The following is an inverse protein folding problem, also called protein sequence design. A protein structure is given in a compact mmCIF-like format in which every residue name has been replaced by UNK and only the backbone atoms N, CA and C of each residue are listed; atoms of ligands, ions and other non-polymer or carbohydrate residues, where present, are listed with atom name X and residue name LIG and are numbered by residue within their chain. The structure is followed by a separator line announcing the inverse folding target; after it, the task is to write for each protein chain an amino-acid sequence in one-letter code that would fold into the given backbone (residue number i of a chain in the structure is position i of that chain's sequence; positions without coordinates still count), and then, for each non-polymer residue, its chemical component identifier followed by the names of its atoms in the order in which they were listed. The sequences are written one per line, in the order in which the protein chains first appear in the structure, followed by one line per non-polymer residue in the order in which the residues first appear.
data_IF_743588849437
#
_entry.id   IF_743588849437
#
_cell.length_a   1.000
_cell.length_b   1.000
_cell.length_c   1.000
_cell.angle_alpha   90.00
_cell.angle_beta   90.00
_cell.angle_gamma   90.00
#
_symmetry.space_group_name_H-M   'P 1'
#
loop_
_entity.id
_entity.type
_entity.pdbx_description
1 polymer ?
#
# COMPACT_ATOMS: atom_id res chain seq x y z
N UNK A 1 42.29 -46.20 -19.94
CA UNK A 1 42.23 -45.95 -18.36
C UNK A 1 41.74 -44.37 -18.31
N UNK A 2 42.61 -44.00 -18.73
CA UNK A 2 41.78 -42.09 -18.77
C UNK A 2 40.63 -41.36 -19.61
N UNK A 3 40.67 -42.47 -20.60
CA UNK A 3 39.12 -41.81 -21.23
C UNK A 3 37.40 -42.01 -20.90
N UNK A 4 37.79 -43.29 -20.12
CA UNK A 4 36.41 -43.70 -18.83
C UNK A 4 36.67 -43.08 -17.75
N UNK A 5 37.36 -42.38 -17.28
CA UNK A 5 37.20 -41.52 -16.59
C UNK A 5 37.08 -40.03 -16.77
N UNK A 6 37.58 -39.62 -17.85
CA UNK A 6 36.89 -38.38 -18.38
C UNK A 6 35.75 -38.55 -18.77
N UNK A 7 35.07 -39.75 -18.82
CA UNK A 7 33.74 -39.92 -19.63
C UNK A 7 32.71 -39.67 -18.53
N UNK A 8 33.28 -40.46 -17.25
CA UNK A 8 32.35 -40.65 -16.20
C UNK A 8 32.54 -39.11 -15.32
N UNK A 9 33.55 -38.18 -15.42
CA UNK A 9 33.92 -36.80 -14.98
C UNK A 9 32.32 -36.32 -16.05
N UNK A 10 32.39 -36.21 -17.19
CA UNK A 10 31.62 -35.82 -17.97
C UNK A 10 29.89 -35.94 -17.53
N UNK A 11 29.91 -37.16 -17.30
CA UNK A 11 28.35 -37.65 -16.56
C UNK A 11 27.78 -37.05 -15.53
N UNK A 12 29.24 -37.07 -14.00
CA UNK A 12 28.62 -36.59 -12.83
C UNK A 12 28.37 -35.04 -13.26
N UNK A 13 28.99 -34.02 -14.50
CA UNK A 13 28.85 -32.95 -14.64
C UNK A 13 27.57 -32.51 -14.60
N UNK A 14 27.30 -33.68 -16.30
CA UNK A 14 26.04 -33.04 -16.52
C UNK A 14 24.50 -33.55 -15.54
N UNK A 15 24.87 -34.76 -14.87
CA UNK A 15 23.90 -34.79 -13.77
C UNK A 15 23.91 -33.86 -12.70
N UNK A 16 24.87 -33.22 -12.41
CA UNK A 16 24.77 -32.04 -11.38
C UNK A 16 24.37 -31.15 -11.68
N UNK A 17 24.69 -30.61 -12.92
CA UNK A 17 23.98 -29.06 -13.95
C UNK A 17 22.73 -29.49 -13.99
N UNK A 18 21.89 -30.43 -14.51
CA UNK A 18 20.20 -31.05 -14.73
C UNK A 18 19.65 -31.10 -12.87
N UNK A 19 19.97 -31.57 -12.29
CA UNK A 19 19.97 -31.29 -10.80
C UNK A 19 19.51 -29.96 -10.22
N UNK A 20 20.68 -29.20 -10.85
CA UNK A 20 20.84 -27.76 -10.26
C UNK A 20 19.73 -26.72 -10.93
N UNK A 21 19.73 -27.16 -12.22
CA UNK A 21 18.84 -26.50 -13.39
C UNK A 21 17.35 -27.16 -12.87
N UNK A 22 16.89 -28.12 -12.50
CA UNK A 22 15.77 -28.34 -12.36
C UNK A 22 15.10 -28.13 -11.18
N UNK A 23 16.43 -28.19 -9.71
CA UNK A 23 15.59 -27.23 -8.54
C UNK A 23 15.87 -25.86 -8.43
N UNK A 24 16.38 -25.47 -9.32
CA UNK A 24 16.26 -23.91 -9.43
C UNK A 24 15.04 -23.43 -10.29
N UNK A 25 14.65 -24.16 -11.53
CA UNK A 25 13.13 -23.85 -12.38
C UNK A 25 11.97 -24.15 -10.90
N UNK A 26 12.03 -25.35 -10.25
CA UNK A 26 11.02 -25.55 -9.09
C UNK A 26 11.18 -24.65 -8.22
N UNK A 27 12.35 -23.96 -7.72
CA UNK A 27 12.14 -23.17 -7.08
C UNK A 27 11.73 -21.61 -7.40
N UNK A 28 11.57 -21.62 -8.90
CA UNK A 28 11.08 -20.25 -9.38
C UNK A 28 9.90 -20.64 -9.32
N UNK A 29 9.00 -21.34 -9.62
CA UNK A 29 7.59 -22.02 -9.76
C UNK A 29 6.62 -22.08 -8.67
N UNK A 30 8.10 -21.70 -7.57
CA UNK A 30 7.15 -22.15 -6.25
C UNK A 30 7.52 -20.97 -5.34
N UNK A 31 8.15 -19.59 -5.85
CA UNK A 31 8.10 -18.35 -5.45
C UNK A 31 7.62 -16.97 -5.99
N UNK A 32 7.03 -16.48 -5.37
CA UNK A 32 5.81 -15.49 -6.13
C UNK A 32 6.63 -14.13 -6.03
N UNK A 33 7.12 -13.69 -6.62
CA UNK A 33 8.32 -12.03 -6.48
C UNK A 33 6.90 -10.67 -6.33
N UNK A 34 7.43 -10.19 -5.10
CA UNK A 34 6.22 -9.17 -4.76
C UNK A 34 6.72 -7.70 -4.74
N UNK A 35 6.11 -6.32 -5.53
CA UNK A 35 6.51 -5.02 -5.39
C UNK A 35 5.02 -4.63 -4.01
N UNK A 36 5.27 -4.48 -3.05
CA UNK A 36 4.77 -3.84 -2.12
C UNK A 36 4.52 -2.56 -1.40
N UNK A 37 3.55 -1.89 -1.39
CA UNK A 37 3.43 -0.81 -0.71
C UNK A 37 3.97 -0.26 0.54
N UNK A 38 5.01 0.63 1.08
CA UNK A 38 5.78 0.66 2.26
C UNK A 38 4.61 0.81 3.64
N UNK A 39 4.13 0.83 3.42
CA UNK A 39 2.86 0.90 5.18
C UNK A 39 2.26 -0.13 5.14
N UNK A 40 2.19 -1.45 4.18
CA UNK A 40 2.12 -2.82 4.25
C UNK A 40 3.15 -3.45 5.53
N UNK A 41 4.35 -3.63 4.73
CA UNK A 41 5.64 -3.89 5.14
C UNK A 41 5.98 -3.35 6.47
N UNK A 42 5.53 -1.86 6.71
CA UNK A 42 5.99 -0.93 7.65
C UNK A 42 5.01 -1.65 8.50
N UNK A 43 4.44 -2.32 8.67
CA UNK A 43 2.98 -2.67 10.16
C UNK A 43 3.45 -3.60 10.23
N UNK A 44 3.70 -4.76 9.97
CA UNK A 44 3.97 -6.31 9.58
C UNK A 44 2.91 -6.81 9.07
N UNK A 45 2.01 -6.08 8.48
CA UNK A 45 0.59 -6.98 7.89
C UNK A 45 0.83 -8.21 6.77
N UNK A 46 1.90 -7.45 5.65
CA UNK A 46 2.38 -8.40 4.29
C UNK A 46 3.26 -9.64 4.99
N UNK A 47 3.97 -9.03 6.35
CA UNK A 47 4.83 -10.24 6.24
C UNK A 47 3.89 -11.60 7.26
N UNK A 48 2.67 -10.93 7.60
CA UNK A 48 1.84 -11.81 8.61
C UNK A 48 1.02 -12.96 7.19
N UNK A 49 1.02 -12.20 6.33
CA UNK A 49 -0.61 -12.74 4.90
C UNK A 49 0.55 -13.48 4.29
N UNK A 50 2.03 -13.27 4.09
CA UNK A 50 3.30 -14.21 3.44
C UNK A 50 3.18 -15.29 4.29
N UNK A 51 3.03 -15.16 5.32
CA UNK A 51 3.35 -16.34 6.31
C UNK A 51 1.68 -17.28 6.39
N UNK A 52 0.76 -16.75 6.12
CA UNK A 52 -0.40 -17.58 5.94
C UNK A 52 -0.40 -18.09 4.70
N UNK A 53 0.17 -17.71 3.88
CA UNK A 53 -0.22 -17.74 2.49
C UNK A 53 1.08 -19.25 1.89
N UNK A 54 2.16 -18.70 2.60
CA UNK A 54 3.17 -19.81 2.64
C UNK A 54 2.68 -20.90 3.41
N UNK A 55 2.45 -20.94 4.39
CA UNK A 55 2.31 -22.45 4.86
C UNK A 55 0.88 -23.30 4.62
N UNK A 56 -0.53 -22.28 4.04
CA UNK A 56 -1.80 -23.20 3.54
C UNK A 56 -1.52 -23.10 1.58
N UNK A 57 -0.24 -22.82 1.07
CA UNK A 57 0.28 -23.44 -0.13
C UNK A 57 1.16 -23.73 -0.51
N UNK A 58 2.08 -23.76 0.20
CA UNK A 58 3.62 -24.33 -0.10
C UNK A 58 4.32 -23.00 -0.87
N UNK A 59 3.86 -22.36 -1.88
CA UNK A 59 4.50 -21.01 -2.44
C UNK A 59 5.26 -20.17 -1.12
N UNK A 60 6.47 -19.71 -1.83
CA UNK A 60 7.40 -18.50 -1.03
C UNK A 60 7.03 -17.32 -1.51
N UNK A 61 6.97 -16.36 -0.67
CA UNK A 61 6.45 -15.13 -1.53
C UNK A 61 8.00 -13.58 -0.78
N UNK A 62 8.12 -13.57 -1.48
CA UNK A 62 9.65 -13.04 -1.87
C UNK A 62 9.44 -11.29 -2.19
N UNK A 63 9.79 -9.99 -1.27
CA UNK A 63 9.48 -9.25 -1.54
C UNK A 63 10.50 -8.27 -2.18
N UNK A 64 11.04 -8.03 -3.68
CA UNK A 64 11.59 -7.70 -4.32
C UNK A 64 11.88 -6.26 -4.68
N UNK A 65 10.76 -5.41 -4.26
CA UNK A 65 10.23 -3.72 -3.94
C UNK A 65 9.10 -3.47 -2.88
N UNK A 66 9.90 -2.58 -1.81
CA UNK A 66 8.94 -2.22 -1.09
C UNK A 66 9.04 -0.60 -1.26
N UNK A 67 7.93 0.41 -0.80
CA UNK A 67 8.27 1.65 -0.86
C UNK A 67 7.37 2.52 -1.35
N UNK A 68 7.62 3.40 -2.19
CA UNK A 68 6.40 4.47 -2.75
C UNK A 68 6.10 3.60 -4.06
N UNK A 69 5.06 4.44 -4.85
CA UNK A 69 4.04 4.21 -5.72
C UNK A 69 5.68 3.94 -6.69
N UNK A 70 6.07 5.13 -7.09
CA UNK A 70 7.14 5.15 -8.66
C UNK A 70 7.99 3.61 -8.85
N UNK A 71 8.09 3.75 -7.45
CA UNK A 71 9.34 2.24 -7.27
C UNK A 71 9.29 1.11 -7.83
N UNK A 72 7.54 0.45 -7.25
CA UNK A 72 6.66 -0.42 -7.39
C UNK A 72 6.55 -0.15 -8.60
N UNK A 73 6.04 1.05 -9.53
CA UNK A 73 5.68 1.02 -10.68
C UNK A 73 7.13 0.31 -11.89
N UNK A 74 8.14 0.73 -11.85
CA UNK A 74 9.52 0.69 -11.92
C UNK A 74 9.32 -0.73 -11.87
N UNK A 75 9.73 -1.45 -10.52
CA UNK A 75 9.34 -2.91 -10.92
C UNK A 75 8.72 -3.72 -11.59
N UNK A 76 7.61 -3.38 -11.70
CA UNK A 76 6.34 -4.71 -12.65
C UNK A 76 6.67 -4.01 -14.13
N UNK A 77 7.09 -3.18 -14.52
CA UNK A 77 6.84 -2.67 -15.91
C UNK A 77 8.88 -3.26 -16.36
N UNK A 78 9.58 -3.14 -15.24
CA UNK A 78 10.51 -4.31 -15.52
C UNK A 78 10.86 -5.46 -15.60
N UNK A 79 9.63 -5.88 -15.59
CA UNK A 79 9.25 -7.21 -15.48
C UNK A 79 9.69 -8.52 -14.00
N UNK A 80 10.40 -7.61 -12.87
CA UNK A 80 10.90 -8.03 -11.96
C UNK A 80 10.37 -8.74 -10.60
N UNK A 81 9.19 -8.34 -10.98
CA UNK A 81 8.02 -9.37 -9.78
C UNK A 81 6.72 -9.90 -10.55
N UNK A 82 6.20 -10.76 -9.85
CA UNK A 82 4.74 -11.33 -10.57
C UNK A 82 3.50 -10.82 -9.79
N UNK A 83 3.32 -10.24 -8.82
CA UNK A 83 2.40 -9.34 -8.51
C UNK A 83 2.45 -8.29 -7.67
N UNK A 84 1.74 -7.46 -8.13
CA UNK A 84 2.19 -5.90 -7.13
C UNK A 84 0.58 -5.45 -6.26
N UNK A 85 1.02 -4.74 -5.34
CA UNK A 85 -0.33 -4.23 -4.63
C UNK A 85 0.20 -2.68 -3.69
N UNK A 86 -0.23 -1.83 -4.34
CA UNK A 86 -0.32 -0.27 -3.90
C UNK A 86 -1.89 0.26 -3.71
N UNK A 87 -1.59 1.72 -3.26
CA UNK A 87 -2.45 2.50 -3.76
C UNK A 87 -3.25 2.45 -4.42
N UNK A 88 -4.51 2.51 -4.79
CA UNK A 88 -5.19 2.98 -6.21
C UNK A 88 -4.71 4.05 -6.70
N UNK A 89 -4.88 4.74 -8.42
CA UNK A 89 -4.70 5.89 -8.36
C UNK A 89 -4.39 5.70 -10.14
N UNK A 90 -3.94 6.90 -11.02
CA UNK A 90 -3.59 7.31 -11.98
C UNK A 90 -2.51 6.06 -13.00
N UNK A 91 -1.53 6.02 -11.72
CA UNK A 91 -0.06 4.93 -12.13
C UNK A 91 -0.78 3.35 -12.15
N UNK A 92 -1.49 3.18 -11.49
CA UNK A 92 -2.55 1.64 -11.44
C UNK A 92 -3.09 1.43 -12.96
N UNK A 93 -3.81 2.44 -12.79
CA UNK A 93 -4.19 2.83 -14.21
C UNK A 93 -3.61 2.38 -15.78
N UNK A 94 -2.80 3.48 -15.55
CA UNK A 94 -1.72 3.42 -16.64
C UNK A 94 -0.75 1.94 -16.75
N UNK A 95 -0.55 1.23 -15.81
CA UNK A 95 0.05 0.02 -15.56
C UNK A 95 -1.05 -1.00 -16.20
N UNK A 96 -1.96 -0.80 -16.28
CA UNK A 96 -3.38 -2.08 -17.02
C UNK A 96 -3.45 -1.35 -18.56
N UNK A 97 -3.47 -0.10 -18.58
CA UNK A 97 -3.24 0.46 -19.63
C UNK A 97 -2.47 0.10 -20.99
N UNK A 98 -1.33 0.21 -20.05
CA UNK A 98 -0.03 -0.13 -20.99
C UNK A 98 0.00 -1.91 -21.14
N UNK A 99 -0.86 -2.76 -20.65
CA UNK A 99 -1.13 -4.18 -20.91
C UNK A 99 0.37 -4.74 -20.09
N UNK A 100 1.08 -4.02 -18.92
CA UNK A 100 1.93 -4.44 -18.12
C UNK A 100 1.43 -5.10 -17.10
N UNK A 101 -0.16 -5.00 -16.40
CA UNK A 101 -0.50 -5.28 -15.23
C UNK A 101 -2.10 -6.42 -15.67
N UNK A 102 -2.00 -7.12 -15.20
CA UNK A 102 -3.48 -7.77 -15.31
C UNK A 102 -4.67 -8.17 -14.22
N UNK A 103 -5.95 -8.03 -14.14
CA UNK A 103 -6.70 -8.82 -12.94
C UNK A 103 -6.42 -7.45 -11.95
N UNK A 104 -6.48 -6.31 -12.50
CA UNK A 104 -6.43 -5.13 -11.10
C UNK A 104 -7.85 -4.82 -10.34
N UNK A 105 -7.81 -5.55 -8.98
CA UNK A 105 -8.88 -5.31 -7.97
C UNK A 105 -8.43 -5.04 -6.83
N UNK A 106 -9.26 -4.79 -6.06
CA UNK A 106 -9.52 -3.47 -4.88
C UNK A 106 -9.22 -5.01 -4.31
N UNK A 107 -8.74 -4.51 -2.79
CA UNK A 107 -8.36 -5.99 -1.45
C UNK A 107 -8.42 -5.55 -0.22
N UNK A 108 -8.00 -3.86 -0.11
CA UNK A 108 -7.97 -3.39 1.42
C UNK A 108 -8.03 -2.23 1.09
N UNK A 109 -8.02 -1.19 2.17
CA UNK A 109 -8.13 -0.02 2.61
C UNK A 109 -7.58 0.72 3.61
N UNK A 110 -6.54 1.71 3.84
CA UNK A 110 -6.30 2.20 4.38
C UNK A 110 -6.75 3.35 4.86
N UNK A 111 -6.51 4.15 5.82
CA UNK A 111 -7.44 5.30 6.25
C UNK A 111 -6.37 7.14 6.10
N UNK A 112 -6.57 7.52 5.75
CA UNK A 112 -6.29 9.05 6.26
C UNK A 112 -6.81 9.08 7.20
N UNK A 113 -6.28 10.76 7.78
CA UNK A 113 -6.50 11.34 9.41
C UNK A 113 -6.49 13.18 9.14
N UNK A 114 -7.30 13.48 9.48
CA UNK A 114 -7.10 15.24 9.75
C UNK A 114 -6.46 15.26 11.34
N UNK A 115 -4.68 15.53 11.26
CA UNK A 115 -3.68 15.54 12.34
C UNK A 115 -3.75 17.39 12.28
N UNK A 116 -4.05 17.51 13.80
CA UNK A 116 -3.55 19.09 13.71
C UNK A 116 -3.21 19.72 15.62
N UNK A 117 -2.95 21.03 15.54
CA UNK A 117 -2.28 21.58 16.98
C UNK A 117 -3.42 20.65 18.04
N UNK A 118 -2.79 20.96 19.39
CA UNK A 118 -3.85 20.06 20.70
C UNK A 118 -4.34 21.20 20.91
N UNK A 119 -4.36 22.09 20.31
CA UNK A 119 -5.13 23.52 21.30
C UNK A 119 -6.31 23.44 20.27
N UNK A 120 -6.70 22.84 18.80
CA UNK A 120 -7.52 22.75 17.86
C UNK A 120 -8.59 23.92 17.92
N UNK A 121 -8.11 24.98 17.55
CA UNK A 121 -8.36 26.06 17.05
C UNK A 121 -9.64 26.20 16.02
N UNK A 122 -9.95 25.02 15.37
CA UNK A 122 -10.93 25.08 14.93
C UNK A 122 -11.96 24.12 15.22
N UNK A 123 -12.03 23.34 16.69
CA UNK A 123 -13.24 22.27 17.00
C UNK A 123 -13.56 21.22 16.32
N UNK A 124 -12.43 20.77 15.82
CA UNK A 124 -12.71 19.36 15.22
C UNK A 124 -12.87 17.97 15.63
N UNK A 125 -11.95 18.12 16.85
CA UNK A 125 -11.73 17.24 17.56
C UNK A 125 -12.75 16.09 17.83
N UNK A 126 -12.30 14.90 17.30
CA UNK A 126 -13.68 13.74 17.63
C UNK A 126 -14.71 13.60 16.84
N UNK A 127 -14.37 14.32 15.59
CA UNK A 127 -15.68 14.49 14.57
C UNK A 127 -15.35 13.48 13.59
N UNK A 128 -15.87 12.48 13.06
CA UNK A 128 -15.76 11.26 11.84
C UNK A 128 -16.23 11.56 10.60
N UNK A 129 -16.55 13.14 9.92
CA UNK A 129 -16.50 13.41 9.25
C UNK A 129 -15.63 14.59 8.51
N UNK A 130 -14.58 14.19 7.74
CA UNK A 130 -13.43 14.95 7.25
C UNK A 130 -14.20 16.00 6.34
N UNK A 131 -15.18 16.35 5.23
CA UNK A 131 -15.75 17.47 4.52
C UNK A 131 -16.26 18.33 5.94
N UNK A 132 -16.73 17.72 7.03
CA UNK A 132 -17.01 18.80 7.80
C UNK A 132 -16.11 19.08 8.81
N UNK A 133 -15.36 18.36 9.19
CA UNK A 133 -14.01 19.22 9.78
C UNK A 133 -13.42 20.24 9.44
N UNK A 134 -13.21 19.81 7.63
CA UNK A 134 -12.65 20.93 6.31
C UNK A 134 -13.16 22.51 6.59
N UNK A 135 -14.84 22.28 6.33
CA UNK A 135 -15.85 23.39 6.79
C UNK A 135 -15.62 24.25 8.36
N UNK A 136 -15.24 23.54 8.69
CA UNK A 136 -14.83 24.24 10.58
C UNK A 136 -13.24 24.96 10.30
N UNK A 137 -12.68 24.23 9.35
CA UNK A 137 -11.49 24.84 9.22
C UNK A 137 -11.53 26.23 8.45
N UNK A 138 -12.18 26.24 7.66
CA UNK A 138 -12.31 26.81 6.47
C UNK A 138 -13.15 28.53 7.11
N UNK A 139 -13.88 28.00 8.05
CA UNK A 139 -14.86 29.26 8.46
C UNK A 139 -14.24 29.44 9.97
N UNK A 140 -13.39 28.92 10.55
CA UNK A 140 -12.17 29.37 11.33
C UNK A 140 -11.05 30.10 11.00
N UNK A 141 -10.90 29.81 9.58
CA UNK A 141 -9.37 30.39 8.92
C UNK A 141 -8.56 30.15 9.66
N UNK A 142 -8.94 28.77 10.25
CA UNK A 142 -7.42 28.10 11.08
C UNK A 142 -6.63 27.96 10.38
N UNK A 143 -5.45 27.50 10.19
CA UNK A 143 -4.21 27.42 8.97
C UNK A 143 -4.32 25.76 8.84
N UNK A 144 -4.53 25.64 7.67
CA UNK A 144 -3.99 24.06 6.42
C UNK A 144 -3.24 24.03 6.02
N UNK A 145 -2.50 22.99 5.70
CA UNK A 145 -1.51 22.60 5.01
C UNK A 145 -1.45 22.36 4.04
N UNK A 146 -1.62 22.09 2.48
CA UNK A 146 -1.94 21.91 1.28
C UNK A 146 -0.80 20.79 1.11
N UNK A 147 -0.76 19.94 1.61
CA UNK A 147 0.94 18.89 1.86
C UNK A 147 0.49 18.06 0.20
N UNK A 148 1.76 18.21 -0.23
CA UNK A 148 2.12 17.41 -1.85
C UNK A 148 2.12 16.47 -1.87
N UNK A 149 2.10 15.60 -0.58
CA UNK A 149 2.30 13.90 -0.08
C UNK A 149 1.28 13.67 -1.55
N UNK A 150 1.60 12.78 -2.47
CA UNK A 150 0.42 12.37 -3.68
C UNK A 150 -0.86 12.25 -2.77
N UNK A 151 -0.98 10.93 -2.10
CA UNK A 151 -2.12 10.28 -1.92
C UNK A 151 -2.98 11.08 -0.64
N UNK A 152 -2.27 12.22 0.25
CA UNK A 152 -2.79 13.24 0.65
C UNK A 152 -3.49 14.45 -0.11
N UNK A 153 -3.06 14.85 -0.79
CA UNK A 153 -3.29 15.41 -2.05
C UNK A 153 -4.51 15.47 -2.85
N UNK A 154 -4.47 14.09 -3.16
CA UNK A 154 -5.85 13.68 -4.16
C UNK A 154 -6.84 13.52 -3.16
N UNK A 155 -6.68 12.96 -2.12
CA UNK A 155 -8.00 13.09 -0.95
C UNK A 155 -8.68 14.41 -0.39
N UNK A 156 -7.11 15.50 -0.30
CA UNK A 156 -7.38 16.72 0.33
C UNK A 156 -8.42 17.63 -0.64
N UNK A 157 -8.10 17.36 -1.89
CA UNK A 157 -9.23 18.33 -2.95
C UNK A 157 -10.29 17.40 -3.02
N UNK A 158 -10.43 15.81 -3.11
CA UNK A 158 -11.82 15.45 -3.14
C UNK A 158 -12.64 15.99 -1.74
N UNK A 159 -11.44 16.12 -0.39
CA UNK A 159 -12.63 16.37 0.78
C UNK A 159 -13.34 18.02 0.53
N UNK A 160 -12.21 18.79 -0.23
CA UNK A 160 -12.68 20.11 -0.19
C UNK A 160 -13.63 20.48 -0.96
N UNK A 161 -13.86 19.29 -2.33
CA UNK A 161 -14.97 19.74 -2.77
C UNK A 161 -16.20 19.35 -1.92
N UNK A 162 -16.45 17.99 -1.21
CA UNK A 162 -17.58 17.79 -0.97
C UNK A 162 -17.85 18.36 0.20
N UNK A 163 -17.13 19.15 1.00
CA UNK A 163 -17.34 20.31 1.74
C UNK A 163 -17.82 21.52 1.07
N UNK A 164 -17.67 21.70 -0.05
CA UNK A 164 -18.45 22.83 -1.08
C UNK A 164 -17.63 23.97 -0.31
N UNK A 165 -16.45 23.91 -0.64
CA UNK A 165 -15.43 24.81 -0.09
C UNK A 165 -14.09 24.72 -0.75
N UNK A 166 -14.06 25.42 -1.65
CA UNK A 166 -12.61 25.97 -2.63
C UNK A 166 -11.68 27.30 -1.48
N UNK A 167 -10.69 26.07 -1.20
CA UNK A 167 -9.59 26.21 -0.25
C UNK A 167 -8.65 27.76 -0.25
N UNK A 168 -9.03 29.13 0.01
CA UNK A 168 -7.91 30.08 -0.50
C UNK A 168 -7.76 30.97 0.75
N UNK A 169 -6.09 31.82 0.38
CA UNK A 169 -6.31 33.06 1.62
C UNK A 169 -5.60 32.66 2.07
N UNK A 170 -4.40 33.69 2.87
CA UNK A 170 -3.77 33.41 3.75
C UNK A 170 -3.70 32.20 4.96
N UNK A 171 -4.74 31.57 5.55
CA UNK A 171 -4.75 30.22 6.58
C UNK A 171 -4.88 29.20 5.51
N UNK A 172 -4.17 29.30 4.01
CA UNK A 172 -3.61 28.04 3.59
C UNK A 172 -2.52 27.93 3.19
N UNK A 173 -1.92 27.39 3.95
CA UNK A 173 -0.19 27.39 4.01
C UNK A 173 0.03 26.29 2.76
N UNK A 174 1.24 26.63 2.05
CA UNK A 174 1.67 25.47 0.81
C UNK A 174 2.76 25.38 1.59
N UNK A 175 2.55 23.98 1.12
CA UNK A 175 3.79 22.67 1.37
C UNK A 175 5.06 22.91 0.85
N UNK A 176 6.35 23.87 1.50
CA UNK A 176 7.36 24.11 0.95
C UNK A 176 8.26 22.41 0.40
N UNK A 177 8.22 22.06 -0.96
CA UNK A 177 8.55 21.16 -1.77
C UNK A 177 9.96 20.73 -0.98
N UNK A 178 10.68 21.46 -0.21
CA UNK A 178 12.19 21.15 0.29
C UNK A 178 11.56 20.59 1.57
N UNK A 179 10.50 20.47 2.17
CA UNK A 179 10.08 19.70 3.49
C UNK A 179 10.26 18.27 3.02
N UNK A 180 10.48 17.21 3.68
CA UNK A 180 10.50 15.57 3.88
C UNK A 180 9.34 15.37 4.28
N UNK A 181 8.40 14.26 3.92
CA UNK A 181 7.19 14.32 3.84
C UNK A 181 6.96 13.86 5.57
N UNK A 182 8.11 13.13 6.08
CA UNK A 182 8.20 13.01 7.46
C UNK A 182 8.21 13.86 8.31
N UNK A 183 8.69 15.60 7.93
CA UNK A 183 8.83 16.54 9.04
C UNK A 183 7.40 17.64 8.59
N UNK A 184 6.61 16.74 7.99
CA UNK A 184 5.20 17.61 7.80
C UNK A 184 4.86 18.22 9.04
N UNK A 185 4.67 16.84 9.88
CA UNK A 185 3.40 17.28 11.27
C UNK A 185 4.73 18.68 12.17
N UNK A 186 5.71 18.26 11.96
CA UNK A 186 6.77 19.56 12.64
C UNK A 186 6.30 20.67 11.89
N UNK A 187 6.19 21.40 10.77
CA UNK A 187 5.50 21.97 10.06
C UNK A 187 4.53 22.20 10.50
N UNK A 188 3.77 21.66 10.40
CA UNK A 188 2.28 21.96 11.13
C UNK A 188 2.15 22.53 12.77
N UNK A 189 3.12 22.14 13.48
CA UNK A 189 2.72 22.36 14.76
C UNK A 189 3.69 23.89 14.85
N UNK A 190 5.22 24.29 14.13
CA UNK A 190 5.68 25.78 14.10
C UNK A 190 4.24 26.53 13.52
N UNK A 191 3.86 26.26 12.70
CA UNK A 191 2.73 26.75 12.32
C UNK A 191 1.01 26.89 12.71
N UNK A 192 0.90 26.41 13.95
CA UNK A 192 -0.28 25.98 14.43
C UNK A 192 -1.41 25.34 13.64
N UNK A 193 -1.28 24.35 12.43
CA UNK A 193 -1.97 24.16 11.15
C UNK A 193 -2.30 22.99 11.29
N UNK A 194 -3.36 22.27 10.74
CA UNK A 194 -3.94 21.34 9.98
C UNK A 194 -3.06 20.42 8.79
N UNK A 195 -3.31 19.37 9.09
CA UNK A 195 -2.93 18.57 7.67
C UNK A 195 -3.96 17.51 7.03
N UNK A 196 -3.69 16.59 6.12
CA UNK A 196 -4.41 15.01 5.83
C UNK A 196 -3.16 14.58 5.30
N UNK A 197 -2.66 13.63 6.31
CA UNK A 197 -1.59 12.47 6.27
C UNK A 197 -2.24 10.90 6.57
N UNK A 198 -1.77 10.27 5.99
CA UNK A 198 -2.23 8.61 6.24
C UNK A 198 -1.90 8.27 7.69
N UNK A 199 -3.06 7.61 8.27
CA UNK A 199 -2.51 7.15 9.44
C UNK A 199 -2.07 6.34 9.64
N UNK A 200 -1.54 5.24 9.36
CA UNK A 200 0.04 4.39 9.05
C UNK A 200 1.23 5.27 9.70
N UNK A 201 1.55 6.06 8.91
CA UNK A 201 2.86 7.15 9.02
C UNK A 201 2.71 7.98 10.12
N UNK A 202 1.40 8.57 10.46
CA UNK A 202 1.22 9.46 11.43
C UNK A 202 1.47 8.23 12.88
N UNK A 203 0.71 7.03 13.14
CA UNK A 203 0.23 6.76 14.45
C UNK A 203 2.08 5.68 14.47
N UNK A 204 2.64 4.92 13.54
CA UNK A 204 3.92 4.51 13.52
C UNK A 204 5.06 5.05 13.84
N UNK A 205 5.28 6.50 14.29
CA UNK A 205 5.69 7.67 14.22
C UNK A 205 7.34 7.45 13.28
N UNK A 206 6.70 7.53 12.39
CA UNK A 206 7.71 8.31 11.16
C UNK A 206 7.84 9.45 11.14
N UNK A 207 6.95 9.98 11.21
CA UNK A 207 6.14 11.41 11.33
C UNK A 207 6.70 12.09 12.88
N UNK A 208 7.07 12.61 13.04
CA UNK A 208 7.61 13.56 14.21
C UNK A 208 5.99 14.16 14.57
N UNK A 209 5.36 14.02 15.62
CA UNK A 209 4.24 14.48 16.46
C UNK A 209 3.90 14.83 17.14
N UNK A 210 4.88 15.29 17.81
CA UNK A 210 5.11 16.17 19.43
C UNK A 210 4.08 17.51 19.42
N UNK A 211 3.25 17.27 20.03
CA UNK A 211 2.15 18.57 20.22
C UNK A 211 1.27 18.57 18.68
N UNK A 212 1.02 17.40 18.23
CA UNK A 212 0.20 17.28 17.17
C UNK A 212 -0.90 16.19 17.66
N UNK A 213 -2.11 15.73 17.11
CA UNK A 213 -2.85 14.81 17.51
C UNK A 213 -3.73 14.75 16.42
N UNK A 214 -3.84 13.43 16.49
CA UNK A 214 -5.35 12.62 15.43
C UNK A 214 -6.50 13.32 15.69
N UNK A 215 -6.93 14.27 15.10
CA UNK A 215 -8.29 14.91 15.48
C UNK A 215 -9.80 14.24 14.60
N UNK A 216 -9.44 14.08 13.87
CA UNK A 216 -10.52 13.09 12.91
C UNK A 216 -9.97 12.13 11.77
N UNK A 217 -10.50 11.29 12.59
CA UNK A 217 -10.44 9.42 12.03
C UNK A 217 -12.34 8.54 12.03
N UNK A 218 -11.97 7.73 11.30
CA UNK A 218 -12.66 6.60 11.17
C UNK A 218 -14.17 7.26 10.27
N UNK A 219 -13.84 8.07 8.84
CA UNK A 219 -14.39 8.72 8.03
C UNK A 219 -14.45 7.71 6.95
N UNK A 220 -15.05 6.77 6.47
CA UNK A 220 -15.10 5.82 5.29
C UNK A 220 -14.66 6.89 4.09
N UNK A 221 -14.85 8.00 3.64
CA UNK A 221 -14.89 8.80 2.47
C UNK A 221 -13.14 9.13 2.70
N UNK A 222 -12.32 8.87 4.03
CA UNK A 222 -10.90 9.38 4.07
C UNK A 222 -10.44 7.49 3.78
N UNK A 223 -10.59 7.18 3.55
CA UNK A 223 -10.25 5.17 2.92
C UNK A 223 -10.32 5.03 1.71
N UNK A 224 -8.92 5.08 1.34
CA UNK A 224 -8.09 4.34 0.23
C UNK A 224 -8.12 3.19 -0.04
N UNK A 225 -8.73 2.98 -1.45
CA UNK A 225 -8.30 1.22 -1.61
C UNK A 225 -6.76 1.64 -2.20
N UNK A 226 -6.38 0.01 -1.69
CA UNK A 226 -5.11 -0.48 -2.43
C UNK A 226 -5.78 -1.56 -3.01
N UNK A 227 -4.95 -1.61 -4.49
CA UNK A 227 -5.13 -3.05 -5.12
C UNK A 227 -4.03 -4.16 -5.01
N UNK A 228 -4.15 -5.19 -5.78
CA UNK A 228 -3.47 -6.15 -6.40
C UNK A 228 -3.62 -6.11 -7.58
N UNK A 229 -2.83 -6.80 -8.23
CA UNK A 229 -2.40 -6.97 -9.98
C UNK A 229 -1.12 -7.87 -10.34
N UNK A 230 -1.39 -8.67 -11.20
CA UNK A 230 -0.58 -9.59 -12.00
C UNK A 230 -0.25 -9.07 -12.72
N UNK A 231 1.52 -9.18 -12.82
CA UNK A 231 2.53 -8.80 -14.04
C UNK A 231 1.56 -10.13 -15.04
N UNK A 232 1.65 -9.16 -16.27
CA UNK A 232 0.91 -9.78 -17.57
C UNK A 232 1.51 -10.86 -18.36
N UNK A 233 1.25 -12.15 -18.09
CA UNK A 233 1.94 -13.45 -18.86
C UNK A 233 2.21 -13.34 -20.18
N UNK A 234 1.37 -12.47 -21.24
CA UNK A 234 1.75 -12.24 -22.61
C UNK A 234 2.47 -11.07 -22.65
N UNK A 235 3.21 -10.58 -22.23
CA UNK A 235 4.35 -9.62 -22.04
C UNK A 235 5.50 -9.90 -21.01
N UNK A 236 5.53 -10.66 -19.86
CA UNK A 236 6.11 -11.09 -18.86
C UNK A 236 6.10 -13.14 -18.76
N UNK A 237 6.75 -13.84 -19.83
CA UNK A 237 6.35 -14.75 -19.60
C UNK A 237 7.08 -15.75 -18.91
N UNK A 238 8.42 -15.31 -18.48
CA UNK A 238 8.55 -15.68 -17.48
C UNK A 238 8.16 -15.45 -15.56
N UNK A 239 7.01 -14.71 -15.92
CA UNK A 239 6.23 -14.61 -14.74
C UNK A 239 5.73 -15.83 -13.60
N UNK A 240 5.54 -15.90 -12.51
CA UNK A 240 5.05 -16.61 -11.90
C UNK A 240 3.16 -16.35 -11.65
N UNK A 241 2.74 -16.81 -12.94
CA UNK A 241 1.13 -16.28 -13.10
C UNK A 241 0.35 -16.96 -11.77
N UNK A 242 0.49 -18.63 -11.96
CA UNK A 242 -0.10 -19.40 -10.85
C UNK A 242 0.44 -19.22 -9.52
N UNK A 243 1.46 -18.85 -9.29
CA UNK A 243 1.71 -18.15 -7.88
C UNK A 243 1.28 -16.74 -7.61
N UNK A 244 0.69 -16.03 -8.64
CA UNK A 244 0.41 -14.49 -8.35
C UNK A 244 -1.00 -14.39 -8.35
N UNK A 245 -1.57 -15.57 -8.85
CA UNK A 245 -3.40 -15.64 -8.86
C UNK A 245 -3.62 -16.32 -7.64
N UNK A 246 -3.08 -17.39 -7.36
CA UNK A 246 -3.28 -17.99 -6.19
C UNK A 246 -3.28 -16.99 -4.87
N UNK A 247 -1.94 -16.17 -4.54
CA UNK A 247 -1.74 -15.12 -4.11
C UNK A 247 -2.95 -13.84 -3.71
N UNK A 248 -3.10 -13.67 -5.09
CA UNK A 248 -4.25 -12.53 -5.26
C UNK A 248 -6.15 -13.21 -4.74
N UNK A 249 -5.94 -14.41 -4.97
CA UNK A 249 -7.71 -15.22 -4.56
C UNK A 249 -7.53 -14.87 -2.87
N UNK A 250 -6.23 -15.14 -2.66
CA UNK A 250 -5.65 -15.44 -0.99
C UNK A 250 -6.32 -14.03 0.01
N UNK A 251 -5.40 -12.91 -0.70
CA UNK A 251 -5.63 -11.70 -0.42
C UNK A 251 -7.25 -11.03 -0.30
N UNK A 252 -8.10 -11.58 -1.47
CA UNK A 252 -9.38 -11.00 -1.30
C UNK A 252 -10.49 -12.36 -0.51
N UNK A 253 -9.59 -13.35 0.03
CA UNK A 253 -10.56 -14.56 0.28
C UNK A 253 -11.28 -14.16 1.97
N UNK A 254 -12.44 -14.48 2.34
CA UNK A 254 -13.26 -14.87 3.54
C UNK A 254 -12.08 -14.41 5.03
N UNK A 255 -10.69 -15.34 4.84
CA UNK A 255 -9.61 -15.51 6.39
C UNK A 255 -8.63 -13.88 5.92
N UNK A 256 -8.74 -13.29 4.81
CA UNK A 256 -7.89 -12.55 4.93
C UNK A 256 -8.91 -10.89 5.40
N UNK A 257 -9.86 -11.33 4.87
CA UNK A 257 -10.59 -9.86 4.56
C UNK A 257 -11.43 -9.94 6.28
N UNK A 258 -11.01 -11.24 7.00
CA UNK A 258 -11.35 -11.35 8.61
C UNK A 258 -10.27 -11.03 9.44
N UNK A 259 -8.76 -11.30 8.81
CA UNK A 259 -7.68 -10.78 9.28
C UNK A 259 -7.65 -9.18 9.42
N UNK A 260 -7.87 -8.66 8.35
CA UNK A 260 -7.91 -6.88 8.44
C UNK A 260 -8.96 -6.37 9.39
N UNK A 261 -10.09 -7.21 9.35
CA UNK A 261 -10.72 -6.18 10.66
C UNK A 261 -9.81 -6.10 11.79
N UNK A 262 -9.03 -7.03 12.78
CA UNK A 262 -8.75 -7.31 13.31
C UNK A 262 -7.62 -6.89 13.80
N UNK A 263 -6.29 -6.92 12.08
CA UNK A 263 -5.22 -6.27 12.36
C UNK A 263 -4.56 -5.31 13.09
N UNK A 264 -3.80 -4.99 13.79
CA UNK A 264 -3.53 -3.63 14.33
C UNK A 264 -4.23 -3.14 15.53
N UNK A 265 -5.30 -3.62 15.67
CA UNK A 265 -6.16 -2.87 16.81
C UNK A 265 -5.40 -2.55 18.84
N UNK A 266 -4.86 -3.77 18.71
CA UNK A 266 -3.85 -3.71 19.90
C UNK A 266 -2.90 -2.96 19.98
N UNK A 267 -2.45 -2.33 18.79
CA UNK A 267 -1.46 -1.34 18.59
C UNK A 267 -1.74 0.08 18.76
N UNK A 268 -3.00 -0.04 18.18
CA UNK A 268 -4.01 1.46 17.78
C UNK A 268 -5.28 1.62 17.98
N UNK A 269 -4.94 1.50 19.06
CA UNK A 269 -6.29 1.88 20.24
C UNK A 269 -7.27 1.62 19.72
N UNK A 270 -7.53 0.61 19.38
CA UNK A 270 -8.98 -0.30 18.93
C UNK A 270 -9.09 0.13 17.55
N UNK A 271 -8.53 0.33 16.76
CA UNK A 271 -8.22 1.14 15.61
C UNK A 271 -7.51 0.05 14.29
N UNK A 272 -8.37 -0.27 13.64
CA UNK A 272 -7.93 -1.32 12.55
C UNK A 272 -6.82 -0.56 11.51
N UNK A 273 -5.82 -0.83 11.17
CA UNK A 273 -4.92 -0.35 10.07
C UNK A 273 -5.02 -0.22 8.88
N UNK A 274 -6.13 -1.47 8.61
CA UNK A 274 -6.58 -1.59 7.30
C UNK A 274 -7.39 -2.03 7.39
N UNK A 275 -8.70 -1.93 6.42
CA UNK A 275 -10.00 -1.92 6.60
C UNK A 275 -10.16 -2.85 5.10
N UNK A 276 -11.15 -4.04 5.42
CA UNK A 276 -11.35 -4.51 4.51
C UNK A 276 -12.33 -4.34 3.25
N UNK A 277 -12.16 -4.90 1.66
CA UNK A 277 -13.40 -4.46 0.77
C UNK A 277 -14.65 -5.26 1.07
N UNK A 278 -15.67 -4.59 0.96
CA UNK A 278 -17.48 -5.44 0.96
C UNK A 278 -16.91 -5.78 -0.45
N UNK A 279 -17.84 -6.74 -0.75
CA UNK A 279 -17.24 -7.38 -2.32
C UNK A 279 -16.19 -8.59 -2.65
N UNK A 280 -15.16 -8.27 -1.83
CA UNK A 280 -14.29 -8.79 -2.04
C UNK A 280 -14.19 -10.38 -2.08
N UNK A 281 -14.18 -11.09 -3.14
CA UNK A 281 -14.17 -13.36 -2.99
C UNK A 281 -15.52 -13.36 -3.10
N UNK A 282 -16.29 -13.03 -4.21
CA UNK A 282 -17.49 -13.72 -3.81
C UNK A 282 -18.57 -13.81 -5.25
N UNK A 283 -18.77 -12.55 -5.54
CA UNK A 283 -19.55 -12.40 -6.45
C UNK A 283 -19.08 -11.81 -7.87
N UNK A 284 -17.57 -11.66 -8.12
CA UNK A 284 -17.79 -11.14 -9.54
C UNK A 284 -16.78 -12.10 -10.74
N UNK A 285 -16.85 -13.54 -10.60
CA UNK A 285 -16.35 -14.14 -10.97
C UNK A 285 -17.70 -15.01 -11.26
N UNK A 286 -19.30 -14.83 -11.78
CA UNK A 286 -19.61 -15.58 -11.82
C UNK A 286 -20.52 -15.25 -12.96
N UNK A 287 -20.19 -14.96 -13.81
CA UNK A 287 -20.37 -14.32 -15.37
C UNK A 287 -19.91 -14.63 -16.28
#
# INVERSE_FOLDING_TARGET
MKWKIALLILVVLAITLGVHWHSFHVRQMHTVRCAVIGGMTMTGMWQEISRRFEAKTGYHVEVIATGERPLLDQAIRAGKVDLLTMHSGDITTDIVADGIGVNMQPWTRNELVIVGPTNDPAGIRGLTNGPAALRKIAVAKAHFVDFQGIGSRELSHTLWRLAGVEPQGDWLLKDDTRISKWNILQFCREHNAYVIVGYVPAFFGKMANEGMEILVKNDPVMRRPYIVMEANPKKFPKANYEGAEALEDFLVSPEIQNFLRRFGRDAAANHPLFFPVDGAGGELRSN
#
